data_IF_676883100258
#
_entry.id   IF_676883100258
#
_cell.length_a   1.000
_cell.length_b   1.000
_cell.length_c   1.000
_cell.angle_alpha   90.00
_cell.angle_beta   90.00
_cell.angle_gamma   90.00
#
_symmetry.space_group_name_H-M   'P 1'
#
loop_
_entity.id
_entity.type
_entity.pdbx_description
1 polymer ?
#
# COMPACT_ATOMS: atom_id res chain seq x y z
N UNK A 1 18.72 -5.14 14.40
CA UNK A 1 17.64 -5.65 13.39
C UNK A 1 16.10 -6.18 14.10
N UNK A 2 15.08 -5.24 14.36
CA UNK A 2 13.90 -5.53 15.67
C UNK A 2 13.29 -4.75 15.46
N UNK A 3 13.04 -2.93 15.29
CA UNK A 3 12.23 -2.61 15.06
C UNK A 3 10.74 -2.63 14.17
N UNK A 4 11.21 -2.86 13.16
CA UNK A 4 10.35 -3.39 11.96
C UNK A 4 9.35 -4.21 12.04
N UNK A 5 9.59 -5.53 12.76
CA UNK A 5 8.85 -6.66 13.34
C UNK A 5 7.59 -5.86 14.58
N UNK A 6 7.90 -5.03 15.06
CA UNK A 6 6.90 -4.42 16.00
C UNK A 6 6.03 -3.34 15.22
N UNK A 7 6.69 -2.84 13.83
CA UNK A 7 5.08 -1.47 13.42
C UNK A 7 4.37 -2.70 12.36
N UNK A 8 5.24 -3.67 11.71
CA UNK A 8 4.07 -4.15 11.13
C UNK A 8 2.80 -5.27 12.22
N UNK A 9 3.73 -5.79 13.15
CA UNK A 9 3.14 -6.72 14.00
C UNK A 9 1.24 -5.63 14.62
N UNK A 10 1.63 -4.46 14.79
CA UNK A 10 0.63 -3.67 15.26
C UNK A 10 -0.60 -3.19 14.47
N UNK A 11 -0.40 -3.76 12.95
CA UNK A 11 -1.73 -3.77 11.79
C UNK A 11 -2.49 -4.46 12.60
N UNK A 12 -3.98 -3.29 12.31
CA UNK A 12 -5.03 -4.15 12.52
C UNK A 12 -5.50 -4.54 10.88
N UNK A 13 -6.48 -5.00 11.21
CA UNK A 13 -6.64 -5.98 9.61
C UNK A 13 -7.24 -5.45 8.36
N UNK A 14 -7.32 -4.44 8.46
CA UNK A 14 -7.86 -3.31 7.31
C UNK A 14 -6.38 -2.95 6.69
N UNK A 15 -5.24 -2.65 7.61
CA UNK A 15 -4.27 -2.30 7.71
C UNK A 15 -3.24 -3.24 6.35
N UNK A 16 -3.18 -4.33 7.45
CA UNK A 16 -2.71 -5.70 7.27
C UNK A 16 -3.11 -5.69 5.43
N UNK A 17 -4.12 -6.58 5.39
CA UNK A 17 -4.54 -6.51 4.17
C UNK A 17 -3.91 -5.74 3.18
N UNK A 18 -4.02 -4.82 3.57
CA UNK A 18 -3.73 -3.30 1.86
C UNK A 18 -2.22 -2.99 1.56
N UNK A 19 -1.47 -2.98 2.90
CA UNK A 19 -0.26 -3.94 3.15
C UNK A 19 0.69 -4.62 2.41
N UNK A 20 -0.08 -5.87 2.64
CA UNK A 20 -0.41 -7.25 1.49
C UNK A 20 -0.51 -7.13 0.26
N UNK A 21 -1.74 -6.15 0.21
CA UNK A 21 -2.05 -6.25 -1.54
C UNK A 21 -0.60 -4.96 -2.18
N UNK A 22 -0.56 -4.08 -1.56
CA UNK A 22 0.59 -3.35 -2.19
C UNK A 22 1.94 -4.10 -2.28
N UNK A 23 2.32 -4.70 -1.23
CA UNK A 23 3.73 -5.39 -1.39
C UNK A 23 3.68 -6.44 -2.49
N UNK A 24 2.39 -7.14 -3.07
CA UNK A 24 1.97 -8.00 -3.60
C UNK A 24 1.75 -7.93 -5.56
N UNK A 25 1.27 -6.57 -5.20
CA UNK A 25 1.38 -5.56 -6.57
C UNK A 25 2.40 -5.24 -7.09
N UNK A 26 3.34 -4.60 -6.15
CA UNK A 26 4.73 -3.71 -6.26
C UNK A 26 5.69 -5.19 -6.79
N UNK A 27 5.59 -6.24 -6.01
CA UNK A 27 6.64 -7.56 -6.65
C UNK A 27 6.00 -8.10 -8.10
N UNK A 28 5.02 -7.75 -8.47
CA UNK A 28 4.49 -8.42 -9.45
C UNK A 28 5.02 -7.90 -10.99
N UNK A 29 4.70 -8.44 -12.07
CA UNK A 29 5.26 -8.16 -13.31
C UNK A 29 4.56 -7.19 -14.01
N UNK A 30 3.33 -6.12 -13.39
CA UNK A 30 2.63 -5.26 -13.44
C UNK A 30 3.00 -4.17 -12.72
N UNK A 31 3.95 -4.43 -12.02
CA UNK A 31 4.34 -3.53 -10.96
C UNK A 31 3.70 -2.46 -9.75
N UNK A 32 3.71 -1.90 -9.39
CA UNK A 32 3.06 -0.72 -8.45
C UNK A 32 1.08 -0.75 -8.69
N UNK A 33 0.43 -1.06 -8.04
CA UNK A 33 -0.81 -0.86 -8.09
C UNK A 33 -1.14 0.95 -7.43
N UNK A 34 -2.52 0.96 -7.99
CA UNK A 34 -3.53 1.72 -8.30
C UNK A 34 -4.30 1.13 -6.52
N UNK A 35 -4.97 2.41 -6.11
CA UNK A 35 -6.56 1.98 -4.98
C UNK A 35 -7.12 1.30 -5.58
N UNK A 36 -7.59 0.91 -6.59
CA UNK A 36 -8.94 0.29 -6.90
C UNK A 36 -8.02 -1.28 -7.10
N UNK A 37 -7.01 -1.36 -7.57
CA UNK A 37 -6.57 -2.91 -7.69
C UNK A 37 -6.27 -2.99 -5.83
N UNK A 38 -5.51 -2.17 -5.35
CA UNK A 38 -5.37 -2.80 -3.66
C UNK A 38 -6.90 -3.09 -3.27
N UNK A 39 -7.65 -1.89 -3.19
CA UNK A 39 -8.61 -2.45 -3.05
C UNK A 39 -9.66 -4.03 -3.37
N UNK A 40 -9.86 -4.14 -4.23
CA UNK A 40 -9.85 -5.71 -5.05
C UNK A 40 -9.01 -6.17 -4.11
N UNK A 41 -7.60 -6.25 -4.36
CA UNK A 41 -7.02 -7.56 -3.59
C UNK A 41 -6.79 -7.92 -2.29
N UNK A 42 -7.27 -6.91 -1.51
CA UNK A 42 -7.57 -6.87 0.02
C UNK A 42 -8.81 -7.11 0.28
N UNK A 43 -8.99 -7.23 -0.62
CA UNK A 43 -11.22 -7.40 -0.44
C UNK A 43 -11.62 -6.83 0.50
N UNK A 44 -11.69 -5.31 0.34
CA UNK A 44 -12.15 -4.01 1.01
C UNK A 44 -12.65 -3.29 -0.03
N UNK A 45 -13.74 -2.53 0.14
CA UNK A 45 -14.32 -1.68 -0.58
C UNK A 45 -13.18 -0.34 -0.55
N UNK A 46 -13.31 0.39 -1.58
CA UNK A 46 -12.66 1.38 -1.58
C UNK A 46 -12.63 2.56 -0.48
N UNK A 47 -13.13 3.04 -0.04
CA UNK A 47 -13.05 3.85 1.59
C UNK A 47 -12.34 2.80 2.27
N UNK A 48 -12.72 1.89 2.53
CA UNK A 48 -11.88 1.24 4.06
C UNK A 48 -10.65 1.03 3.12
N UNK A 49 -10.43 0.96 1.98
CA UNK A 49 -9.09 0.51 1.11
C UNK A 49 -8.26 1.87 1.50
N UNK A 50 -8.61 3.14 1.45
CA UNK A 50 -8.07 4.67 1.34
C UNK A 50 -7.69 4.71 2.35
N UNK A 51 -8.79 4.53 3.48
CA UNK A 51 -8.63 4.67 4.85
C UNK A 51 -7.04 4.29 5.41
N UNK A 52 -7.00 3.19 5.20
CA UNK A 52 -6.06 1.95 5.57
C UNK A 52 -4.56 2.62 5.21
N UNK A 53 -4.99 2.56 3.69
CA UNK A 53 -3.78 3.50 2.75
C UNK A 53 -3.24 5.04 3.04
N UNK A 54 -3.87 5.98 3.55
CA UNK A 54 -3.43 6.92 4.43
C UNK A 54 -2.68 6.81 5.78
N UNK A 55 -2.92 5.88 6.43
CA UNK A 55 -2.80 5.36 7.86
C UNK A 55 -1.15 4.64 7.58
N UNK A 56 -1.41 4.06 6.38
CA UNK A 56 0.47 3.53 6.06
C UNK A 56 1.11 4.13 5.35
N UNK A 57 0.47 5.66 4.56
CA UNK A 57 1.22 6.48 4.33
C UNK A 57 1.91 7.69 4.99
N UNK A 58 1.12 7.81 6.18
CA UNK A 58 0.94 8.72 7.18
C UNK A 58 1.68 7.93 8.27
N UNK A 59 1.32 8.40 9.64
CA UNK A 59 1.72 7.94 10.90
C UNK A 59 3.17 6.93 10.68
N UNK A 60 2.69 5.47 9.68
CA UNK A 60 3.55 4.51 9.72
C UNK A 60 4.60 4.33 9.08
N UNK A 61 4.54 5.35 8.01
CA UNK A 61 5.25 5.59 6.93
C UNK A 61 5.79 4.71 5.98
N UNK A 62 4.96 3.47 5.71
CA UNK A 62 5.77 2.14 5.47
C UNK A 62 5.14 1.45 3.61
N UNK A 63 4.26 3.11 3.28
CA UNK A 63 3.98 3.03 2.16
C UNK A 63 3.89 4.33 1.31
N UNK A 64 4.30 4.51 -0.01
CA UNK A 64 4.58 5.65 -0.30
C UNK A 64 3.73 6.35 -1.80
N UNK A 65 2.77 7.11 -2.42
CA UNK A 65 2.15 7.14 -3.32
C UNK A 65 3.32 7.42 -3.87
N UNK A 66 3.25 7.37 -5.68
CA UNK A 66 4.64 7.85 -6.72
C UNK A 66 3.00 7.90 -7.66
N UNK A 67 3.65 9.07 -8.96
CA UNK A 67 3.05 9.10 -10.04
C UNK A 67 3.68 8.54 -10.89
N UNK A 68 2.16 7.73 -11.42
CA UNK A 68 2.18 6.41 -12.34
C UNK A 68 2.48 7.17 -13.68
N UNK A 69 4.18 7.26 -13.92
CA UNK A 69 4.21 7.70 -15.31
C UNK A 69 3.72 7.08 -16.68
N UNK A 70 2.96 6.04 -16.56
CA UNK A 70 2.42 5.30 -17.53
C UNK A 70 0.84 5.31 -17.46
N UNK A 71 1.06 6.20 -16.66
CA UNK A 71 -1.00 6.62 -16.56
C UNK A 71 -0.87 7.97 -17.22
N UNK A 72 -1.92 8.03 -18.17
CA UNK A 72 -1.74 9.16 -19.06
C UNK A 72 -3.37 10.02 -18.41
N UNK A 73 -3.68 9.51 -17.00
CA UNK A 73 -3.82 11.04 -16.09
C UNK A 73 -3.04 11.08 -14.79
N UNK A 74 -2.10 10.57 -14.55
CA UNK A 74 -1.60 11.15 -13.74
C UNK A 74 -1.89 10.47 -12.16
N UNK A 75 -2.48 9.39 -12.37
CA UNK A 75 -2.97 8.24 -10.95
C UNK A 75 -1.77 7.86 -10.31
N UNK A 76 -1.88 8.29 -9.03
CA UNK A 76 -1.05 7.64 -8.03
C UNK A 76 -1.67 6.11 -7.87
N UNK A 77 0.32 5.86 -7.71
CA UNK A 77 0.51 3.71 -7.99
C UNK A 77 1.08 4.07 -6.87
N UNK A 78 1.22 2.94 -5.75
CA UNK A 78 0.98 2.81 -4.37
C UNK A 78 2.50 1.64 -4.13
N UNK A 79 3.52 1.89 -3.57
CA UNK A 79 4.68 1.33 -2.58
C UNK A 79 4.98 0.44 -1.60
N UNK A 80 5.72 -0.16 -1.22
CA UNK A 80 6.21 -0.05 -0.06
C UNK A 80 7.43 1.01 0.25
N UNK A 81 7.08 1.38 0.99
CA UNK A 81 8.55 2.12 1.70
C UNK A 81 9.60 1.12 1.57
N UNK A 82 10.97 0.81 1.08
CA UNK A 82 12.15 -0.16 1.47
C UNK A 82 12.98 1.03 2.32
N UNK A 83 12.91 0.99 3.75
CA UNK A 83 13.69 1.38 4.44
C UNK A 83 14.84 0.95 4.55
N UNK A 84 15.95 1.59 3.96
CA UNK A 84 17.51 0.95 3.72
C UNK A 84 18.05 1.77 4.62
#
# INVERSE_FOLDING_TARGET
>A
MSELDHGIADLNGDQAAVFQAVSYLESGPAGPGDLEQIARRAGLDRERASRALDELMGPLGLVTAVEDPNSARGHAVYRVQSLG
#
